data_IF_593028163977
#
_entry.id   IF_593028163977
#
_cell.length_a   1.000
_cell.length_b   1.000
_cell.length_c   1.000
_cell.angle_alpha   90.00
_cell.angle_beta   90.00
_cell.angle_gamma   90.00
#
_symmetry.space_group_name_H-M   'P 1'
#
loop_
_entity.id
_entity.type
_entity.pdbx_description
1 polymer ?
#
# COMPACT_ATOMS: atom_id res chain seq x y z
N UNK A 1 1.44 18.67 27.18
CA UNK A 1 2.34 18.22 26.44
C UNK A 1 2.64 16.57 26.38
N UNK A 2 2.88 16.13 27.09
CA UNK A 2 3.01 14.31 27.03
C UNK A 2 2.42 14.16 26.21
N UNK A 3 0.66 14.26 26.52
CA UNK A 3 -0.27 13.74 25.38
C UNK A 3 -0.06 13.66 23.92
N UNK A 4 0.45 14.87 23.66
CA UNK A 4 0.64 15.79 22.01
C UNK A 4 1.82 14.88 21.37
N UNK A 5 2.52 14.25 22.04
CA UNK A 5 3.81 14.07 21.84
C UNK A 5 3.83 12.44 21.62
N UNK A 6 2.70 11.72 22.52
CA UNK A 6 2.23 10.33 22.22
C UNK A 6 1.26 9.95 20.72
N UNK A 7 0.53 11.09 20.30
CA UNK A 7 -0.52 11.11 19.54
C UNK A 7 0.66 10.94 18.29
N UNK A 8 1.70 12.05 18.18
CA UNK A 8 2.52 12.55 17.28
C UNK A 8 3.02 11.42 16.94
N UNK A 9 3.73 10.60 17.84
CA UNK A 9 4.46 8.99 17.84
C UNK A 9 3.72 7.99 17.28
N UNK A 10 2.69 7.84 17.65
CA UNK A 10 1.91 6.68 17.09
C UNK A 10 1.32 7.24 15.64
N UNK A 11 0.93 8.47 15.40
CA UNK A 11 1.04 8.08 13.78
C UNK A 11 1.87 8.48 13.03
N UNK A 12 3.38 8.92 13.66
CA UNK A 12 4.47 8.77 12.52
C UNK A 12 4.40 7.34 12.54
N UNK A 13 4.72 6.55 13.57
CA UNK A 13 4.89 5.20 13.43
C UNK A 13 4.16 4.18 11.92
N UNK A 14 2.54 4.65 12.39
CA UNK A 14 1.58 4.33 11.60
C UNK A 14 1.88 4.95 9.81
N UNK A 15 2.29 5.87 9.69
CA UNK A 15 2.27 6.45 8.23
C UNK A 15 3.62 5.57 8.18
N UNK A 16 4.85 5.93 8.64
CA UNK A 16 5.90 5.07 8.08
C UNK A 16 5.91 3.44 8.14
N UNK A 17 4.87 2.95 8.53
CA UNK A 17 4.56 1.75 8.38
C UNK A 17 3.91 1.35 6.81
N UNK A 18 3.01 1.90 6.63
CA UNK A 18 2.07 2.30 5.27
C UNK A 18 2.79 2.21 4.38
N UNK A 19 3.76 3.53 4.56
CA UNK A 19 4.91 3.96 3.28
C UNK A 19 5.79 2.82 2.98
N UNK A 20 6.03 2.02 4.34
CA UNK A 20 7.13 0.86 3.69
C UNK A 20 6.53 -0.17 3.10
N UNK A 21 5.34 -0.82 3.43
CA UNK A 21 4.25 -1.24 2.86
C UNK A 21 4.23 -1.14 1.53
N UNK A 22 3.66 0.19 1.26
CA UNK A 22 3.32 0.74 -0.46
C UNK A 22 4.56 0.70 -1.16
N UNK A 23 5.88 1.02 -0.32
CA UNK A 23 7.22 1.16 -1.50
C UNK A 23 7.29 -0.87 -1.48
N UNK A 24 7.08 -1.74 -0.86
CA UNK A 24 7.39 -2.32 -1.17
C UNK A 24 6.66 -3.58 -1.99
N UNK A 25 5.21 -3.17 -2.14
CA UNK A 25 4.00 -3.69 -3.02
C UNK A 25 4.54 -2.83 -4.55
N UNK A 26 4.81 -1.69 -4.75
CA UNK A 26 5.61 -0.67 -5.66
C UNK A 26 6.42 -1.88 -6.24
N UNK A 27 7.52 -1.74 -5.59
CA UNK A 27 9.05 -2.85 -6.05
C UNK A 27 8.33 -3.72 -6.49
N UNK A 28 7.52 -4.93 -5.61
CA UNK A 28 6.75 -6.15 -5.91
C UNK A 28 6.27 -6.35 -7.47
N UNK A 29 5.60 -5.47 -7.83
CA UNK A 29 5.26 -4.84 -9.16
C UNK A 29 5.75 -4.17 -10.09
N UNK A 30 7.09 -3.68 -9.99
CA UNK A 30 7.99 -3.33 -10.84
C UNK A 30 8.77 -4.52 -11.41
N UNK A 31 9.31 -5.38 -10.22
CA UNK A 31 9.51 -7.12 -10.99
C UNK A 31 8.87 -8.23 -11.23
N UNK A 32 7.86 -7.91 -11.03
CA UNK A 32 6.22 -8.39 -12.26
C UNK A 32 6.74 -8.19 -13.18
N UNK A 33 6.45 -7.13 -13.71
CA UNK A 33 6.46 -5.93 -14.95
C UNK A 33 7.53 -6.34 -15.53
N UNK A 34 8.82 -6.13 -14.94
CA UNK A 34 10.24 -6.54 -15.43
C UNK A 34 10.48 -8.38 -16.48
N UNK A 35 9.89 -9.17 -15.81
CA UNK A 35 9.74 -10.29 -15.79
C UNK A 35 8.90 -10.34 -17.22
N UNK A 36 7.68 -10.11 -16.71
CA UNK A 36 6.80 -10.06 -18.01
C UNK A 36 7.08 -9.34 -19.66
N UNK A 37 7.67 -8.34 -18.98
CA UNK A 37 8.34 -7.58 -20.57
C UNK A 37 9.78 -8.56 -20.98
N UNK A 38 10.58 -9.13 -20.34
CA UNK A 38 11.17 -10.08 -20.50
C UNK A 38 10.81 -11.59 -20.99
N UNK A 39 9.84 -11.57 -21.56
CA UNK A 39 8.87 -13.12 -21.16
C UNK A 39 9.59 -14.32 -20.43
N UNK A 40 9.98 -13.70 -18.94
CA UNK A 40 10.39 -14.90 -18.11
C UNK A 40 9.81 -15.75 -17.38
N UNK A 41 8.08 -15.50 -17.12
CA UNK A 41 7.26 -15.41 -16.10
C UNK A 41 6.55 -17.02 -16.50
N UNK A 42 7.29 -18.23 -15.78
CA UNK A 42 6.54 -19.63 -15.80
C UNK A 42 5.23 -19.35 -15.29
N UNK A 43 4.59 -20.44 -15.92
CA UNK A 43 3.14 -20.84 -15.65
C UNK A 43 2.93 -21.38 -13.79
N UNK A 44 4.09 -21.65 -13.36
CA UNK A 44 3.96 -21.92 -11.48
C UNK A 44 4.18 -20.78 -10.56
N UNK A 45 4.92 -19.92 -11.36
CA UNK A 45 4.97 -18.47 -10.43
C UNK A 45 3.64 -17.93 -10.63
N UNK A 46 3.17 -18.08 -11.76
CA UNK A 46 1.79 -17.08 -12.00
C UNK A 46 0.77 -18.30 -11.32
N UNK A 47 0.56 -19.57 -11.19
CA UNK A 47 -0.27 -20.33 -10.19
C UNK A 47 0.13 -19.68 -8.62
N UNK A 48 1.58 -20.00 -8.58
CA UNK A 48 1.68 -19.24 -7.04
C UNK A 48 1.40 -18.00 -6.23
N UNK A 49 1.51 -17.33 -7.42
CA UNK A 49 1.27 -15.71 -6.95
C UNK A 49 -0.69 -15.73 -7.28
N UNK A 50 -1.09 -16.31 -7.78
CA UNK A 50 -2.49 -16.20 -7.39
C UNK A 50 -2.93 -17.46 -6.92
N UNK A 51 -2.57 -18.56 -5.39
CA UNK A 51 -2.47 -19.13 -4.92
C UNK A 51 -3.45 -20.56 -5.66
N UNK A 52 -3.08 -20.13 -6.73
CA UNK A 52 -4.00 -21.76 -7.88
C UNK A 52 -2.93 -23.17 -7.81
N UNK A 53 -3.74 -23.64 -7.94
CA UNK A 53 -2.94 -25.57 -8.35
C UNK A 53 -2.09 -25.80 -9.77
N UNK A 54 -1.40 -26.38 -9.27
CA UNK A 54 0.04 -26.10 -10.14
C UNK A 54 -0.86 -26.92 -12.04
N UNK A 55 -2.23 -27.65 -11.64
CA UNK A 55 -2.52 -28.21 -13.07
C UNK A 55 -4.21 -27.33 -13.21
N UNK A 56 -3.85 -26.04 -13.06
CA UNK A 56 -4.52 -25.20 -13.43
C UNK A 56 -4.95 -24.74 -14.84
N UNK A 57 -6.00 -24.45 -15.33
CA UNK A 57 -6.34 -24.42 -16.51
C UNK A 57 -6.25 -22.85 -17.18
N UNK A 58 -6.29 -22.17 -16.41
CA UNK A 58 -6.62 -20.69 -16.85
C UNK A 58 -5.70 -20.46 -17.36
N UNK A 59 -5.74 -19.17 -18.66
CA UNK A 59 -4.33 -18.96 -19.50
C UNK A 59 -3.38 -18.17 -19.49
N UNK A 60 -2.37 -18.14 -20.14
CA UNK A 60 -1.41 -17.48 -19.00
C UNK A 60 -1.21 -16.40 -18.99
N UNK A 61 -2.37 -15.45 -20.57
CA UNK A 61 -2.77 -14.13 -20.26
C UNK A 61 -3.94 -13.34 -19.40
N UNK A 62 -4.81 -14.59 -18.89
CA UNK A 62 -5.67 -14.28 -17.83
C UNK A 62 -4.85 -14.19 -16.93
N UNK A 63 -4.34 -15.23 -16.06
CA UNK A 63 -3.01 -15.26 -14.85
C UNK A 63 -2.54 -13.55 -14.75
N UNK A 64 -2.15 -13.33 -16.05
CA UNK A 64 -1.24 -12.39 -15.87
C UNK A 64 -2.13 -11.01 -15.50
N UNK A 65 -3.08 -10.75 -16.25
CA UNK A 65 -4.24 -9.68 -16.23
C UNK A 65 -4.35 -9.55 -14.70
N UNK A 66 -5.05 -10.96 -13.80
CA UNK A 66 -5.27 -11.20 -12.73
C UNK A 66 -4.45 -10.52 -12.21
N UNK A 67 -3.19 -10.80 -12.18
CA UNK A 67 -1.96 -10.61 -10.86
C UNK A 67 -1.92 -9.28 -11.13
N UNK A 68 -1.84 -8.40 -12.40
CA UNK A 68 -1.84 -6.71 -12.24
C UNK A 68 -2.77 -6.49 -11.45
N UNK A 69 -3.91 -6.49 -11.70
CA UNK A 69 -5.27 -6.16 -10.78
C UNK A 69 -5.24 -6.27 -9.95
N UNK A 70 -4.54 -7.23 -8.93
CA UNK A 70 -4.42 -7.64 -7.95
C UNK A 70 -3.47 -6.52 -7.22
N UNK A 71 -2.25 -6.41 -7.73
CA UNK A 71 -1.44 -5.39 -7.50
C UNK A 71 -1.59 -3.89 -7.50
N UNK A 72 -2.50 -3.95 -8.85
CA UNK A 72 -2.67 -2.31 -8.72
C UNK A 72 -4.06 -2.08 -7.56
N UNK A 73 -4.95 -2.58 -7.65
CA UNK A 73 -5.96 -2.58 -5.75
C UNK A 73 -4.91 -2.58 -4.60
N UNK A 74 -4.25 -3.06 -4.43
CA UNK A 74 -3.28 -3.36 -3.15
C UNK A 74 -2.62 -1.87 -2.96
N UNK A 75 -1.96 -1.47 -4.33
CA UNK A 75 -1.18 -0.29 -4.54
C UNK A 75 -2.30 0.88 -3.84
N UNK A 76 -3.55 0.72 -4.43
CA UNK A 76 -4.26 1.86 -4.14
C UNK A 76 -5.01 2.00 -2.92
N UNK A 77 -5.21 0.70 -2.71
CA UNK A 77 -5.75 0.55 -0.94
C UNK A 77 -4.62 1.05 -0.07
N UNK A 78 -3.79 0.82 -0.31
CA UNK A 78 -2.24 1.65 0.64
C UNK A 78 -2.31 3.19 0.23
N UNK A 79 -1.84 3.54 -0.82
CA UNK A 79 -2.25 4.75 -1.09
C UNK A 79 -3.17 5.69 -0.72
N UNK A 80 -4.20 5.42 -0.62
CA UNK A 80 -5.76 5.60 0.34
C UNK A 80 -5.41 5.68 1.75
N UNK A 81 -5.18 4.84 2.53
CA UNK A 81 -4.81 4.72 3.80
C UNK A 81 -3.66 5.36 4.14
N UNK A 82 -2.93 6.26 3.50
CA UNK A 82 -1.86 6.96 3.68
C UNK A 82 -2.36 8.65 3.58
N UNK A 83 -3.39 8.60 2.24
CA UNK A 83 -3.92 10.00 2.27
C UNK A 83 -4.36 10.33 3.32
N UNK A 84 -5.17 9.13 3.86
CA UNK A 84 -5.96 9.27 5.02
C UNK A 84 -5.80 9.71 6.44
N UNK A 85 -4.37 8.83 6.39
CA UNK A 85 -3.44 9.68 7.87
C UNK A 85 -3.04 10.88 7.70
N UNK A 86 -2.63 11.07 6.55
CA UNK A 86 -2.30 12.20 6.17
C UNK A 86 -3.32 13.90 6.38
N UNK A 87 -4.35 13.40 6.11
CA UNK A 87 -5.82 14.03 6.36
C UNK A 87 -6.22 13.97 8.11
N UNK A 88 -5.94 13.11 8.70
CA UNK A 88 -6.14 12.81 10.34
C UNK A 88 -5.30 13.58 10.90
N UNK A 89 -3.93 13.88 10.35
CA UNK A 89 -2.89 14.87 11.14
C UNK A 89 -3.33 16.22 11.35
N UNK A 90 -3.30 16.72 9.74
CA UNK A 90 -4.13 18.07 9.33
C UNK A 90 -5.22 18.29 10.01
N UNK A 91 -6.06 17.40 10.32
CA UNK A 91 -7.01 17.83 11.12
C UNK A 91 -6.64 18.36 12.66
N UNK A 92 -6.10 17.42 12.91
CA UNK A 92 -5.49 17.53 14.66
C UNK A 92 -4.78 19.19 14.94
N UNK A 93 -4.05 19.02 14.05
CA UNK A 93 -3.09 20.17 13.91
C UNK A 93 -4.07 21.28 13.74
N UNK A 94 -5.20 21.57 12.99
CA UNK A 94 -5.80 22.75 13.20
C UNK A 94 -6.76 22.66 14.22
N UNK A 95 -6.69 21.79 14.96
CA UNK A 95 -7.52 21.65 16.09
C UNK A 95 -6.68 22.07 17.56
N UNK A 96 -5.81 21.66 17.30
CA UNK A 96 -4.32 22.29 18.53
C UNK A 96 -4.36 23.76 18.22
N UNK A 97 -4.02 24.52 16.80
CA UNK A 97 -4.33 25.61 16.39
C UNK A 97 -5.37 26.49 17.36
N UNK A 98 -6.65 25.82 17.08
CA UNK A 98 -8.25 25.87 17.41
C UNK A 98 -8.14 26.22 19.12
N UNK A 99 -7.75 25.43 19.67
CA UNK A 99 -7.34 25.08 21.07
C UNK A 99 -6.57 26.31 21.67
N UNK A 100 -5.26 26.34 21.10
CA UNK A 100 -4.36 28.02 21.33
C UNK A 100 -4.86 28.91 20.94
N UNK A 101 -5.77 29.19 20.41
CA UNK A 101 -6.26 30.42 19.97
C UNK A 101 -7.97 30.62 20.98
N UNK A 102 -8.16 29.90 21.97
CA UNK A 102 -9.47 30.25 22.60
C UNK A 102 -8.84 30.75 23.66
N UNK A 103 -7.71 31.06 24.51
CA UNK A 103 -7.18 31.27 25.49
C UNK A 103 -6.98 32.36 25.47
N UNK A 104 -7.84 33.89 25.53
CA UNK A 104 -8.06 35.26 25.85
C UNK A 104 -9.11 35.59 26.45
#
# INVERSE_FOLDING_TARGET
MEHLERLENNWLYSRMAEEEVLLQKILDFAIFQNKLDKNTLTTKELNNELNLEDNNTMSKEDKISLIILKYEKEIQEKTQKLIDLYKDQSSNELDTIRFESTNI
#
